data_IF_626888651223
#
_entry.id   IF_626888651223
#
_cell.length_a   1.000
_cell.length_b   1.000
_cell.length_c   1.000
_cell.angle_alpha   90.00
_cell.angle_beta   90.00
_cell.angle_gamma   90.00
#
_symmetry.space_group_name_H-M   'P 1'
#
loop_
_entity.id
_entity.type
_entity.pdbx_description
1 polymer ?
#
# COMPACT_ATOMS: atom_id res chain seq x y z
N UNK A 1 5.34 25.56 31.48
CA UNK A 1 6.97 24.35 31.36
C UNK A 1 6.23 23.02 30.93
N UNK A 2 5.46 22.21 31.52
CA UNK A 2 5.08 20.91 31.56
C UNK A 2 4.63 21.03 30.03
N UNK A 3 3.00 21.97 29.43
CA UNK A 3 2.55 22.06 28.45
C UNK A 3 3.69 22.20 27.12
N UNK A 4 4.86 22.75 27.11
CA UNK A 4 5.88 23.45 26.17
C UNK A 4 6.26 21.42 26.22
N UNK A 5 6.47 21.02 26.67
CA UNK A 5 7.17 19.72 26.89
C UNK A 5 6.27 18.61 26.08
N UNK A 6 5.15 18.76 26.42
CA UNK A 6 3.87 17.90 25.63
C UNK A 6 4.06 18.47 24.25
N UNK A 7 3.57 19.42 24.22
CA UNK A 7 4.00 19.84 22.44
C UNK A 7 4.70 19.73 22.17
N UNK A 8 6.12 19.85 22.39
CA UNK A 8 7.22 18.96 21.78
C UNK A 8 7.68 17.59 22.00
N UNK A 9 6.82 16.57 22.25
CA UNK A 9 6.78 15.38 22.13
C UNK A 9 5.87 14.80 21.45
N UNK A 10 4.41 15.65 21.22
CA UNK A 10 3.57 15.56 20.29
C UNK A 10 4.16 15.45 18.56
N UNK A 11 5.18 16.71 18.78
CA UNK A 11 5.41 17.40 17.72
C UNK A 11 6.52 16.70 17.25
N UNK A 12 7.43 15.95 17.87
CA UNK A 12 8.39 15.20 17.37
C UNK A 12 7.96 13.61 17.14
N UNK A 13 6.71 13.33 17.78
CA UNK A 13 6.30 12.15 17.33
C UNK A 13 5.32 11.85 15.87
N UNK A 14 4.97 13.37 15.57
CA UNK A 14 4.15 13.31 14.01
C UNK A 14 5.29 13.10 13.03
N UNK A 15 6.39 13.94 13.40
CA UNK A 15 7.50 13.51 12.15
C UNK A 15 7.93 12.45 11.69
N UNK A 16 7.78 11.19 12.90
CA UNK A 16 8.19 10.24 12.71
C UNK A 16 6.94 8.97 11.83
N UNK A 17 6.16 9.48 11.72
CA UNK A 17 5.06 8.83 11.27
C UNK A 17 5.15 9.29 9.71
N UNK A 18 5.81 10.12 8.88
CA UNK A 18 6.24 9.83 7.77
C UNK A 18 6.99 8.65 7.13
N UNK A 19 7.34 7.55 7.84
CA UNK A 19 8.07 6.79 7.29
C UNK A 19 7.44 5.55 7.11
N UNK A 20 5.84 5.87 6.72
CA UNK A 20 4.69 4.77 5.94
C UNK A 20 5.35 4.94 4.47
N UNK A 21 6.09 3.80 4.10
CA UNK A 21 6.44 4.02 2.85
C UNK A 21 5.29 3.84 1.61
N UNK A 22 5.05 4.43 0.58
CA UNK A 22 4.13 3.91 -0.38
C UNK A 22 3.86 2.36 -0.37
N UNK A 23 5.10 1.55 -0.83
CA UNK A 23 5.70 0.45 -1.35
C UNK A 23 5.23 -0.55 0.04
N UNK A 24 5.41 0.31 1.41
CA UNK A 24 5.19 -1.10 2.65
C UNK A 24 3.23 -0.72 2.38
N UNK A 25 2.62 -0.09 2.29
CA UNK A 25 1.29 0.45 2.37
C UNK A 25 1.12 -0.75 0.88
N UNK A 26 1.34 -1.10 0.09
CA UNK A 26 1.10 -1.50 -1.43
C UNK A 26 1.09 -2.73 -1.07
N UNK A 27 2.51 -3.52 -0.47
CA UNK A 27 2.41 -4.95 -0.15
C UNK A 27 1.66 -5.25 1.23
N UNK A 28 1.43 -4.58 1.85
CA UNK A 28 0.36 -5.16 3.30
C UNK A 28 -1.07 -5.41 2.50
N UNK A 29 -1.36 -4.36 1.64
CA UNK A 29 -2.86 -4.58 0.90
C UNK A 29 -2.75 -5.12 -0.31
N UNK A 30 -1.79 -5.90 -0.90
CA UNK A 30 -1.45 -6.92 -1.87
C UNK A 30 -1.70 -7.91 -1.26
N UNK A 31 -0.90 -8.28 -0.03
CA UNK A 31 -1.01 -9.76 1.10
C UNK A 31 -2.72 -9.91 1.24
N UNK A 32 -3.65 -8.37 1.84
CA UNK A 32 -4.96 -8.92 1.85
C UNK A 32 -5.38 -9.22 0.84
N UNK A 33 -5.47 -8.75 -0.69
CA UNK A 33 -6.16 -9.25 -1.46
C UNK A 33 -5.98 -10.89 -1.66
N UNK A 34 -4.25 -11.40 -1.48
CA UNK A 34 -4.15 -13.04 -1.84
C UNK A 34 -4.70 -13.52 -0.88
N UNK A 35 -4.68 -13.48 0.39
CA UNK A 35 -5.86 -13.98 1.16
C UNK A 35 -7.11 -14.00 1.15
N UNK A 36 -7.74 -12.88 -0.08
CA UNK A 36 -9.12 -12.98 -0.57
C UNK A 36 -9.20 -14.02 -1.23
N UNK A 37 -7.77 -13.91 -2.16
CA UNK A 37 -8.14 -15.28 -3.45
C UNK A 37 -8.07 -16.79 -2.83
N UNK A 38 -7.72 -16.97 -1.78
CA UNK A 38 -8.02 -18.30 -1.04
C UNK A 38 -9.92 -18.46 -1.00
N UNK A 39 -10.83 -17.62 -0.99
CA UNK A 39 -12.26 -17.58 -0.90
C UNK A 39 -11.93 -18.40 -2.08
N UNK A 40 -12.17 -18.43 -3.45
CA UNK A 40 -12.69 -18.65 -4.45
C UNK A 40 -12.60 -20.36 -4.48
N UNK A 41 -13.73 -21.26 -4.42
CA UNK A 41 -13.55 -22.74 -4.79
C UNK A 41 -13.21 -23.24 -6.47
N UNK A 42 -13.16 -22.06 -7.37
CA UNK A 42 -12.86 -22.39 -8.56
C UNK A 42 -11.81 -22.07 -8.74
N UNK A 43 -10.80 -22.53 -9.32
CA UNK A 43 -9.43 -22.57 -9.56
C UNK A 43 -9.12 -21.97 -10.39
N UNK A 44 -9.90 -21.39 -11.92
CA UNK A 44 -10.00 -20.24 -12.57
C UNK A 44 -9.66 -18.94 -12.09
N UNK A 45 -10.70 -18.70 -11.29
CA UNK A 45 -11.22 -17.74 -10.34
C UNK A 45 -10.27 -17.13 -9.44
N UNK A 46 -9.65 -18.66 -8.78
CA UNK A 46 -8.18 -18.14 -7.96
C UNK A 46 -7.16 -17.67 -8.29
N UNK A 47 -6.63 -18.79 -9.71
CA UNK A 47 -5.35 -18.31 -10.59
C UNK A 47 -5.74 -17.33 -10.90
N UNK A 48 -7.09 -16.44 -11.32
CA UNK A 48 -7.38 -14.70 -12.12
C UNK A 48 -7.12 -13.87 -10.79
N UNK A 49 -7.49 -13.96 -9.21
CA UNK A 49 -7.09 -13.46 -8.84
C UNK A 49 -5.72 -13.15 -8.46
N UNK A 50 -5.11 -14.24 -8.40
CA UNK A 50 -3.51 -14.36 -7.93
C UNK A 50 -2.74 -13.88 -8.81
N UNK A 51 -3.28 -13.45 -10.04
CA UNK A 51 -2.45 -12.71 -10.97
C UNK A 51 -2.68 -11.22 -10.71
N UNK A 52 -3.71 -11.00 -9.87
CA UNK A 52 -3.73 -9.73 -9.90
C UNK A 52 -3.37 -9.10 -8.65
N UNK A 53 -3.48 -10.46 -8.05
CA UNK A 53 -3.06 -9.13 -6.70
C UNK A 53 -0.69 -9.98 -6.66
N UNK A 54 -0.60 -10.74 -7.20
CA UNK A 54 1.06 -11.01 -7.36
C UNK A 54 1.63 -9.70 -8.47
N UNK A 55 1.06 -8.50 -8.41
CA UNK A 55 1.71 -7.74 -8.99
C UNK A 55 2.43 -6.76 -8.21
N UNK A 56 4.12 -7.27 -8.68
CA UNK A 56 5.29 -5.69 -8.77
C UNK A 56 4.49 -4.63 -7.97
N UNK A 57 5.59 -4.32 -6.91
CA UNK A 57 5.37 -2.86 -6.58
C UNK A 57 5.52 -1.77 -8.03
N UNK A 58 6.75 -2.18 -8.71
CA UNK A 58 7.54 -1.81 -9.72
C UNK A 58 6.36 -1.46 -10.68
N UNK A 59 6.00 -2.83 -11.54
CA UNK A 59 5.09 -2.39 -11.98
C UNK A 59 3.95 -1.39 -12.33
N UNK A 60 3.50 -1.51 -11.14
CA UNK A 60 2.59 -0.89 -10.37
C UNK A 60 2.54 0.87 -10.48
N UNK A 61 3.87 1.09 -9.88
CA UNK A 61 4.10 2.55 -10.22
C UNK A 61 4.76 3.17 -11.42
N UNK A 62 5.70 1.94 -12.41
CA UNK A 62 5.40 2.48 -14.52
C UNK A 62 3.80 2.94 -14.39
N UNK A 63 3.00 1.83 -14.55
CA UNK A 63 1.70 1.80 -15.09
C UNK A 63 1.00 3.03 -14.04
N UNK A 64 1.02 3.18 -12.94
CA UNK A 64 0.19 4.61 -12.35
C UNK A 64 1.32 5.76 -13.10
N UNK A 65 2.25 6.21 -13.28
CA UNK A 65 3.17 7.14 -13.77
C UNK A 65 2.70 7.22 -15.52
N UNK A 66 2.66 6.07 -16.50
CA UNK A 66 1.97 6.33 -17.38
C UNK A 66 0.16 6.72 -17.15
N UNK A 67 -0.13 6.19 -16.90
CA UNK A 67 -1.71 6.82 -16.78
C UNK A 67 -1.84 8.22 -16.24
N UNK A 68 -0.88 8.99 -15.48
CA UNK A 68 -0.66 9.93 -14.96
C UNK A 68 -0.55 10.92 -16.12
N UNK A 69 0.54 10.39 -17.04
CA UNK A 69 0.81 11.26 -18.33
C UNK A 69 -0.51 11.00 -19.65
N UNK A 70 -0.71 10.53 -19.92
CA UNK A 70 -1.73 9.74 -20.72
C UNK A 70 -3.12 10.88 -19.93
N UNK A 71 -3.13 11.40 -19.25
CA UNK A 71 -3.90 12.75 -18.44
C UNK A 71 -3.98 13.69 -19.30
N UNK A 72 -4.98 14.50 -20.51
CA UNK A 72 -4.90 15.68 -21.03
C UNK A 72 -4.51 17.02 -20.35
#
# INVERSE_FOLDING_TARGET
MHRATQLLLIVSGALLAQSCSTEQAYYAMRENQRQQCEKYIEQSQYEACMRQANESYDDYERRRKELAKQKP
#
